data_IF_588687521280
#
_entry.id   IF_588687521280
#
_cell.length_a   1.000
_cell.length_b   1.000
_cell.length_c   1.000
_cell.angle_alpha   90.00
_cell.angle_beta   90.00
_cell.angle_gamma   90.00
#
_symmetry.space_group_name_H-M   'P 1'
#
loop_
_entity.id
_entity.type
_entity.pdbx_description
1 polymer ?
#
# COMPACT_ATOMS: atom_id res chain seq x y z
N UNK A 1 19.90 2.03 -23.17
CA UNK A 1 18.62 3.10 -22.33
C UNK A 1 17.04 2.58 -22.67
N UNK A 2 16.62 1.84 -22.01
CA UNK A 2 15.12 0.97 -22.40
C UNK A 2 14.29 2.23 -22.53
N UNK A 3 13.56 2.30 -24.31
CA UNK A 3 12.47 2.79 -24.17
C UNK A 3 11.01 3.08 -23.71
N UNK A 4 10.96 2.57 -22.28
CA UNK A 4 10.21 2.91 -21.13
C UNK A 4 9.55 3.87 -21.01
N UNK A 5 8.32 4.59 -20.88
CA UNK A 5 7.20 5.29 -20.28
C UNK A 5 6.54 4.93 -18.73
N UNK A 6 6.77 5.99 -18.30
CA UNK A 6 6.07 5.92 -17.19
C UNK A 6 4.59 5.83 -16.94
N UNK A 7 3.89 4.64 -16.64
CA UNK A 7 2.08 4.87 -16.60
C UNK A 7 1.64 5.24 -15.72
N UNK A 8 2.40 5.91 -14.44
CA UNK A 8 1.56 6.48 -13.47
C UNK A 8 2.09 6.54 -12.20
N UNK A 9 2.30 6.87 -11.08
CA UNK A 9 2.56 7.14 -10.19
C UNK A 9 1.47 7.02 -8.84
N UNK A 10 1.26 6.14 -7.59
CA UNK A 10 0.67 6.28 -6.59
C UNK A 10 1.41 5.81 -5.32
N UNK A 11 0.64 5.89 -4.45
CA UNK A 11 1.26 6.57 -3.17
C UNK A 11 1.35 4.81 -2.41
N UNK A 12 2.38 4.57 -1.75
CA UNK A 12 3.05 3.33 -1.24
C UNK A 12 2.31 2.25 -1.03
N UNK A 13 1.64 2.65 0.27
CA UNK A 13 0.66 1.79 0.84
C UNK A 13 -0.38 1.42 0.01
N UNK A 14 -1.21 2.33 -0.32
CA UNK A 14 -2.16 1.50 -1.54
C UNK A 14 -1.47 0.65 -2.76
N UNK A 15 -0.08 1.09 -3.45
CA UNK A 15 0.67 -0.54 -3.97
C UNK A 15 0.50 -1.78 -3.38
N UNK A 16 1.09 -1.52 -2.16
CA UNK A 16 1.14 -2.90 -1.16
C UNK A 16 -0.07 -2.95 -0.80
N UNK A 17 -1.07 -2.60 -1.07
CA UNK A 17 -2.52 -3.16 -0.83
C UNK A 17 -2.73 -4.08 -1.78
N UNK A 18 -2.74 -3.00 -2.81
CA UNK A 18 -3.12 -3.74 -4.46
C UNK A 18 -2.31 -4.88 -4.16
N UNK A 19 -1.24 -5.03 -3.83
CA UNK A 19 -0.22 -5.92 -4.66
C UNK A 19 -0.67 -7.61 -3.47
N UNK A 20 -0.76 -7.04 -2.00
CA UNK A 20 -0.85 -8.12 -0.93
C UNK A 20 -2.64 -8.65 -0.75
N UNK A 21 -3.69 -7.83 -0.88
CA UNK A 21 -4.81 -8.44 -1.01
C UNK A 21 -5.57 -8.71 -2.03
N UNK A 22 -6.17 -10.21 -2.03
CA UNK A 22 -7.47 -10.41 -3.11
C UNK A 22 -8.83 -9.36 -2.78
N UNK A 23 -9.21 -9.76 -4.13
CA UNK A 23 -10.34 -9.09 -4.50
C UNK A 23 -11.49 -8.96 -3.17
N UNK A 24 -11.44 -10.41 -2.84
CA UNK A 24 -12.72 -10.58 -1.62
C UNK A 24 -12.03 -9.90 0.15
N UNK A 25 -10.89 -10.17 0.00
CA UNK A 25 -10.46 -9.29 1.37
C UNK A 25 -10.66 -8.14 1.15
N UNK A 26 -10.70 -6.71 0.20
CA UNK A 26 -11.09 -5.80 -0.08
C UNK A 26 -12.15 -5.50 0.02
N UNK A 27 -12.98 -6.55 -0.81
CA UNK A 27 -14.57 -6.55 -0.52
C UNK A 27 -14.96 -6.30 0.72
N UNK A 28 -14.51 -7.14 1.99
CA UNK A 28 -15.20 -7.96 3.05
C UNK A 28 -14.83 -6.58 3.92
N UNK A 29 -13.47 -5.98 3.53
CA UNK A 29 -13.14 -4.91 4.21
C UNK A 29 -11.88 -5.32 4.83
N UNK A 30 -10.39 -4.48 4.39
CA UNK A 30 -8.76 -5.21 4.92
C UNK A 30 -7.92 -4.06 4.88
N UNK A 31 -7.40 -4.15 5.74
CA UNK A 31 -5.84 -3.07 6.25
C UNK A 31 -4.86 -3.54 6.14
N UNK A 32 -3.85 -2.81 4.96
CA UNK A 32 -2.92 -3.55 4.87
C UNK A 32 -1.88 -2.77 5.57
N UNK A 33 -1.09 -3.41 6.36
CA UNK A 33 0.14 -2.97 6.98
C UNK A 33 1.70 -3.00 6.73
N UNK A 34 2.12 -2.37 5.35
CA UNK A 34 3.40 -2.13 4.96
C UNK A 34 4.87 -2.00 5.68
N UNK A 35 5.33 -3.02 6.27
CA UNK A 35 6.15 -2.67 7.57
C UNK A 35 8.06 -2.44 6.50
N UNK A 36 8.61 -1.64 6.24
CA UNK A 36 9.39 -1.25 4.93
C UNK A 36 10.82 -0.87 6.50
N UNK A 37 11.91 -0.28 5.96
CA UNK A 37 12.80 0.03 6.26
C UNK A 37 13.12 1.40 6.98
N UNK A 38 12.37 2.33 6.24
CA UNK A 38 12.66 3.91 6.78
C UNK A 38 10.97 4.38 7.25
N UNK A 39 9.77 3.66 7.09
CA UNK A 39 8.63 3.98 7.09
C UNK A 39 7.43 2.91 7.12
N UNK A 40 6.48 2.45 7.96
CA UNK A 40 5.44 1.49 8.32
C UNK A 40 4.03 2.69 7.04
N UNK A 41 4.01 1.82 6.51
CA UNK A 41 2.39 2.47 5.45
C UNK A 41 1.38 1.65 6.28
N UNK A 42 0.04 1.82 5.61
CA UNK A 42 -1.25 1.56 5.96
C UNK A 42 -2.03 2.25 5.05
N UNK A 43 -2.96 1.12 4.54
CA UNK A 43 -3.90 1.24 3.54
C UNK A 43 -5.33 0.95 3.99
N UNK A 44 -6.33 1.42 3.99
CA UNK A 44 -7.29 0.11 4.45
C UNK A 44 -8.34 0.05 3.02
N UNK A 45 -9.15 -0.81 2.78
CA UNK A 45 -10.14 -0.98 2.22
C UNK A 45 -11.43 -1.45 2.31
N UNK A 46 -12.58 -1.02 1.43
CA UNK A 46 -13.65 -1.34 1.74
C UNK A 46 -14.35 -1.82 0.36
N UNK A 47 -15.46 -2.45 0.15
CA UNK A 47 -16.59 -2.46 -1.15
C UNK A 47 -15.02 -2.63 -2.38
N UNK A 48 -14.09 -2.82 -2.65
CA UNK A 48 -13.12 -2.55 -3.47
C UNK A 48 -12.22 -1.17 -3.35
N UNK A 49 -12.58 -0.36 -2.76
CA UNK A 49 -12.26 0.86 -2.13
C UNK A 49 -11.30 1.04 -1.55
N UNK A 50 -10.28 1.76 -2.18
CA UNK A 50 -9.12 2.52 -0.71
C UNK A 50 -9.72 3.72 -0.23
N UNK A 51 -10.30 3.54 1.46
CA UNK A 51 -10.87 4.81 1.79
C UNK A 51 -9.78 5.28 2.82
N UNK A 52 -8.66 4.79 3.22
CA UNK A 52 -7.64 5.63 3.70
C UNK A 52 -6.20 5.13 3.22
N UNK A 53 -5.42 5.87 3.32
CA UNK A 53 -3.91 5.74 3.14
C UNK A 53 -2.83 6.56 4.00
N UNK A 54 -1.63 6.26 5.28
CA UNK A 54 -1.29 7.13 5.57
C UNK A 54 -0.07 5.71 5.87
N UNK A 55 1.29 6.77 6.70
CA UNK A 55 1.92 6.44 6.79
C UNK A 55 3.35 7.11 7.69
N UNK A 56 3.73 6.52 8.68
CA UNK A 56 4.45 6.97 9.82
C UNK A 56 5.89 6.66 9.59
N UNK A 57 6.57 7.15 9.74
CA UNK A 57 8.12 7.23 9.39
C UNK A 57 9.27 6.81 10.49
N UNK A 58 8.85 5.80 10.63
CA UNK A 58 9.39 4.52 11.70
C UNK A 58 8.87 3.38 10.66
N UNK A 59 10.38 2.38 10.78
CA UNK A 59 9.87 1.31 9.80
C UNK A 59 11.29 0.74 10.40
N UNK A 60 11.61 -0.93 10.23
CA UNK A 60 12.66 -1.67 10.63
C UNK A 60 14.41 -1.08 10.73
N UNK A 61 14.74 -0.26 10.32
CA UNK A 61 16.08 0.49 10.55
C UNK A 61 15.85 1.42 12.25
N UNK A 62 14.19 1.21 12.73
CA UNK A 62 14.62 2.08 13.91
C UNK A 62 14.64 1.19 14.98
N UNK A 63 14.35 -0.42 14.78
CA UNK A 63 14.75 -1.37 15.67
C UNK A 63 15.93 -1.92 15.67
#
# INVERSE_FOLDING_TARGET
RCDLELAGVVVAPYASGLASLVEDEQELGAACVDIGGGATGLSIFVRRQMIYADCVRMGGSHV
#
